data_IF_610575820227
#
_entry.id   IF_610575820227
#
_cell.length_a   1.000
_cell.length_b   1.000
_cell.length_c   1.000
_cell.angle_alpha   90.00
_cell.angle_beta   90.00
_cell.angle_gamma   90.00
#
_symmetry.space_group_name_H-M   'P 1'
#
loop_
_entity.id
_entity.type
_entity.pdbx_description
1 polymer ?
#
# COMPACT_ATOMS: atom_id res chain seq x y z
N UNK A 1 1.78 17.29 0.63
CA UNK A 1 2.02 15.71 0.01
C UNK A 1 0.49 15.16 -0.19
N UNK A 2 0.67 14.47 -1.60
CA UNK A 2 -0.11 13.77 -2.28
C UNK A 2 0.28 12.39 -2.34
N UNK A 3 -0.10 11.49 -1.36
CA UNK A 3 0.08 10.03 -1.47
C UNK A 3 -1.15 9.89 -1.89
N UNK A 4 -1.40 8.89 -2.63
CA UNK A 4 -2.42 7.40 -3.42
C UNK A 4 -2.66 6.53 -1.43
N UNK A 5 -3.20 5.37 -1.87
CA UNK A 5 -3.67 4.61 -0.65
C UNK A 5 -1.95 4.60 -0.02
N UNK A 6 -1.92 4.98 1.45
CA UNK A 6 -1.46 4.25 2.21
C UNK A 6 -1.08 3.06 2.92
N UNK A 7 0.16 1.90 3.01
CA UNK A 7 -0.08 0.82 3.38
C UNK A 7 1.41 0.67 4.39
N UNK A 8 1.69 -0.57 5.21
CA UNK A 8 2.33 -0.44 5.77
C UNK A 8 3.01 -0.67 7.03
N UNK A 9 3.76 -1.20 7.70
CA UNK A 9 3.87 -1.17 9.00
C UNK A 9 3.60 -0.49 10.18
N UNK A 10 3.01 -1.03 11.37
CA UNK A 10 2.97 0.47 11.86
C UNK A 10 3.88 0.68 12.41
N UNK A 11 3.65 1.18 13.97
CA UNK A 11 4.71 1.39 14.87
C UNK A 11 4.73 0.78 15.52
N UNK A 12 6.06 0.61 16.76
CA UNK A 12 6.46 -0.63 17.46
C UNK A 12 5.10 -0.58 18.79
N UNK A 13 4.51 -0.84 19.00
CA UNK A 13 3.30 -1.04 20.22
C UNK A 13 2.59 -0.10 19.75
N UNK A 14 1.93 -0.18 18.43
CA UNK A 14 0.48 -0.03 17.96
C UNK A 14 -0.62 -0.58 18.08
N UNK A 15 -1.53 -0.38 18.79
CA UNK A 15 -2.57 -0.58 19.70
C UNK A 15 -3.34 -1.72 18.45
N UNK A 16 -3.35 -2.69 18.03
CA UNK A 16 -4.10 -3.15 16.35
C UNK A 16 -5.64 -3.93 17.46
N UNK A 17 -6.32 -3.13 17.77
CA UNK A 17 -7.64 -4.06 18.99
C UNK A 17 -8.53 -4.21 18.21
N UNK A 18 -8.81 -3.12 16.99
CA UNK A 18 -9.88 -4.15 15.89
C UNK A 18 -9.56 -3.99 14.52
N UNK A 19 -10.80 -4.61 13.63
CA UNK A 19 -10.19 -4.69 12.24
C UNK A 19 -10.12 -3.10 12.06
N UNK A 20 -10.99 -1.77 12.41
CA UNK A 20 -11.23 -0.61 12.24
C UNK A 20 -10.21 0.05 12.69
N UNK A 21 -8.99 0.07 13.35
CA UNK A 21 -7.95 -0.16 13.50
C UNK A 21 -6.33 -0.72 12.44
N UNK A 22 -7.15 -1.04 11.41
CA UNK A 22 -5.96 -1.31 10.87
C UNK A 22 -6.20 -0.54 9.56
N UNK A 23 -7.23 0.71 9.45
CA UNK A 23 -7.37 1.72 8.30
C UNK A 23 -7.26 1.35 6.73
N UNK A 24 -6.27 1.88 5.99
CA UNK A 24 -5.86 1.00 4.69
C UNK A 24 -5.62 -0.35 4.35
N UNK A 25 -4.82 -0.65 5.36
CA UNK A 25 -3.82 -1.92 5.63
C UNK A 25 -5.12 -3.29 5.44
N UNK A 26 -6.22 -2.83 6.44
CA UNK A 26 -7.64 -3.74 5.55
C UNK A 26 -7.82 -4.67 4.03
N UNK A 27 -7.00 -3.46 3.16
CA UNK A 27 -7.95 -3.65 1.82
C UNK A 27 -6.85 -5.04 1.80
N UNK A 28 -5.51 -5.28 2.20
CA UNK A 28 -4.57 -6.28 1.97
C UNK A 28 -5.57 -7.20 3.05
N UNK A 29 -5.53 -7.39 4.03
CA UNK A 29 -5.95 -8.30 5.36
C UNK A 29 -7.58 -8.87 4.29
N UNK A 30 -8.08 -7.83 3.72
CA UNK A 30 -9.32 -8.53 3.15
C UNK A 30 -9.23 -9.65 1.96
N UNK A 31 -7.93 -9.47 1.54
CA UNK A 31 -7.60 -10.64 0.91
C UNK A 31 -7.84 -12.12 1.14
N UNK A 32 -7.31 -11.85 2.85
CA UNK A 32 -7.12 -13.34 3.61
C UNK A 32 -8.31 -13.68 4.08
N UNK A 33 -9.57 -12.86 4.32
CA UNK A 33 -10.68 -13.01 4.69
C UNK A 33 -11.89 -13.31 4.13
N UNK A 34 -12.12 -12.60 2.76
CA UNK A 34 -13.02 -12.91 1.57
C UNK A 34 -13.28 -14.16 1.38
N UNK A 35 -12.10 -15.36 1.24
CA UNK A 35 -12.24 -16.67 0.65
C UNK A 35 -11.67 -16.54 -0.68
N UNK A 36 -11.98 -17.99 -0.94
CA UNK A 36 -10.71 -18.49 -2.74
C UNK A 36 -11.54 -18.09 -3.66
N UNK A 37 -12.91 -17.43 -3.46
CA UNK A 37 -13.91 -17.36 -4.38
C UNK A 37 -14.11 -15.88 -5.04
N UNK A 38 -13.74 -14.97 -4.53
CA UNK A 38 -14.13 -13.49 -4.59
C UNK A 38 -12.75 -12.68 -4.29
N UNK A 39 -12.78 -11.46 -5.03
CA UNK A 39 -12.09 -10.25 -4.98
C UNK A 39 -12.51 -9.18 -4.23
N UNK A 40 -12.71 -8.96 -3.08
CA UNK A 40 -13.75 -7.47 -2.71
C UNK A 40 -12.92 -6.14 -4.19
N UNK A 41 -14.05 -6.10 -4.90
CA UNK A 41 -14.61 -4.65 -5.58
C UNK A 41 -13.80 -3.39 -5.33
N UNK A 42 -12.36 -3.13 -5.63
CA UNK A 42 -11.53 -2.66 -4.85
C UNK A 42 -10.25 -1.80 -6.10
N UNK A 43 -11.14 -0.46 -6.48
CA UNK A 43 -10.46 0.02 -7.41
C UNK A 43 -8.77 0.60 -7.80
N UNK A 44 -8.71 0.53 -6.45
CA UNK A 44 -7.09 1.34 -6.20
C UNK A 44 -5.82 0.46 -6.84
N UNK A 45 -5.22 0.69 -7.71
CA UNK A 45 -4.01 0.16 -8.46
C UNK A 45 -2.48 1.21 -7.99
N UNK A 46 -2.94 2.16 -6.65
CA UNK A 46 -1.52 2.80 -6.86
C UNK A 46 -1.39 3.21 -5.42
N UNK A 47 -0.17 2.75 -4.48
CA UNK A 47 -0.29 3.18 -3.34
C UNK A 47 1.57 3.82 -2.97
N UNK A 48 1.63 4.16 -1.58
CA UNK A 48 2.36 4.60 -0.81
C UNK A 48 3.04 3.88 0.62
N UNK A 49 4.60 3.68 1.09
CA UNK A 49 4.61 2.84 2.09
C UNK A 49 4.55 3.94 2.97
N UNK A 50 3.84 3.77 3.94
CA UNK A 50 3.43 5.18 5.45
C UNK A 50 4.90 5.45 6.05
N UNK A 51 6.53 4.80 5.80
CA UNK A 51 7.45 5.26 5.78
C UNK A 51 8.04 6.49 4.80
N UNK A 52 7.68 6.16 3.47
CA UNK A 52 7.64 7.31 2.61
C UNK A 52 6.79 8.51 2.92
N UNK A 53 5.56 8.01 2.97
CA UNK A 53 4.72 9.41 3.59
C UNK A 53 5.33 10.27 4.19
N UNK A 54 5.84 9.58 5.58
CA UNK A 54 6.53 10.50 6.86
C UNK A 54 7.81 11.09 6.46
N UNK A 55 8.64 10.78 5.97
CA UNK A 55 9.48 11.02 4.73
C UNK A 55 9.46 12.31 3.77
N UNK A 56 8.48 11.84 2.94
CA UNK A 56 7.69 13.15 2.09
C UNK A 56 7.48 14.53 3.24
N UNK A 57 6.42 14.35 4.09
CA UNK A 57 6.28 15.07 4.67
C UNK A 57 7.04 15.85 5.71
N UNK A 58 8.08 15.05 5.91
CA UNK A 58 9.47 15.82 6.78
C UNK A 58 10.31 16.71 5.90
N UNK A 59 10.31 16.36 4.83
CA UNK A 59 11.28 16.53 3.91
C UNK A 59 10.81 17.96 3.14
N UNK A 60 9.51 17.82 2.90
CA UNK A 60 8.45 18.94 2.53
C UNK A 60 8.47 20.72 3.28
N UNK A 61 8.54 20.22 4.82
CA UNK A 61 9.06 21.24 5.71
C UNK A 61 10.39 22.09 5.09
N UNK A 62 11.20 21.61 4.83
CA UNK A 62 12.79 21.95 4.39
C UNK A 62 12.61 21.90 3.14
N UNK A 63 11.84 21.98 1.80
CA UNK A 63 11.65 22.02 0.45
C UNK A 63 12.07 23.55 0.43
N UNK A 64 12.84 23.97 -0.76
CA UNK A 64 13.01 24.83 -1.39
C UNK A 64 11.86 25.91 -1.53
N UNK A 65 11.33 27.09 -1.74
CA UNK A 65 10.85 28.04 -2.22
C UNK A 65 10.11 27.67 -3.54
N UNK A 66 8.82 27.02 -3.76
CA UNK A 66 8.66 26.69 -5.06
C UNK A 66 8.03 28.31 -5.55
N UNK A 67 8.33 28.63 -6.82
CA UNK A 67 7.65 30.27 -7.60
C UNK A 67 6.20 29.59 -8.18
N UNK A 68 4.90 30.62 -7.79
CA UNK A 68 3.88 30.19 -8.41
C UNK A 68 3.12 28.88 -7.32
N UNK A 69 2.57 29.71 -6.33
CA UNK A 69 1.92 28.98 -4.90
C UNK A 69 1.18 27.82 -5.01
N UNK A 70 1.28 26.52 -4.11
CA UNK A 70 0.55 25.09 -4.05
C UNK A 70 0.62 24.22 -4.83
N UNK A 71 1.72 23.79 -5.00
CA UNK A 71 2.36 22.51 -5.39
C UNK A 71 2.29 21.32 -4.71
N UNK A 72 1.27 20.32 -5.36
CA UNK A 72 1.22 18.89 -4.98
C UNK A 72 1.84 17.99 -5.18
N UNK A 73 2.58 17.64 -4.10
CA UNK A 73 4.00 16.50 -4.44
C UNK A 73 3.69 15.12 -4.48
N UNK A 74 3.26 14.23 -5.70
CA UNK A 74 2.93 13.02 -5.74
C UNK A 74 3.89 11.97 -5.31
N UNK A 75 3.34 11.22 -4.25
CA UNK A 75 3.88 10.31 -3.42
C UNK A 75 3.69 8.82 -3.99
N UNK A 76 4.11 8.10 -4.77
CA UNK A 76 3.71 6.62 -5.09
C UNK A 76 4.99 6.10 -5.38
N UNK A 77 5.31 4.72 -4.93
CA UNK A 77 6.20 3.51 -5.12
C UNK A 77 5.77 2.60 -6.17
N UNK A 78 4.93 3.17 -7.14
CA UNK A 78 4.32 2.39 -8.71
C UNK A 78 3.13 1.85 -8.61
N UNK A 79 2.18 1.34 -9.11
CA UNK A 79 1.16 0.54 -9.65
C UNK A 79 1.46 -1.07 -9.04
N UNK A 80 0.08 -1.64 -8.74
CA UNK A 80 0.31 -3.03 -8.13
C UNK A 80 -1.65 -3.29 -8.84
N UNK A 81 -1.36 -4.49 -8.87
CA UNK A 81 -2.48 -5.44 -9.14
C UNK A 81 -2.89 -6.05 -7.61
N UNK A 82 -4.77 -6.31 -7.89
CA UNK A 82 -4.88 -7.30 -6.36
C UNK A 82 -4.57 -8.78 -6.98
N UNK A 83 -4.43 -9.12 -8.10
CA UNK A 83 -4.21 -10.33 -8.30
C UNK A 83 -2.30 -10.42 -8.17
N UNK A 84 -1.72 -9.82 -8.50
CA UNK A 84 -0.39 -9.26 -8.11
C UNK A 84 -0.12 -9.43 -6.58
N UNK A 85 -0.93 -8.95 -5.81
CA UNK A 85 -0.64 -8.79 -4.40
C UNK A 85 -1.09 -10.54 -3.98
N UNK A 86 -1.98 -11.10 -4.32
CA UNK A 86 -2.66 -12.79 -4.25
C UNK A 86 -1.46 -13.30 -4.15
N UNK A 87 -0.45 -13.37 -5.54
CA UNK A 87 0.23 -14.17 -5.94
C UNK A 87 1.49 -14.00 -5.19
N UNK A 88 1.25 -12.45 -4.79
CA UNK A 88 3.12 -12.41 -3.81
C UNK A 88 2.94 -12.85 -2.12
N UNK A 89 1.70 -12.95 -1.96
CA UNK A 89 1.51 -13.72 -0.55
C UNK A 89 1.57 -15.30 -0.65
N UNK A 90 0.96 -15.81 -1.48
CA UNK A 90 1.06 -17.31 -1.75
C UNK A 90 2.44 -17.90 -1.85
N UNK A 91 3.23 -16.47 -2.53
CA UNK A 91 4.80 -17.03 -2.68
C UNK A 91 5.41 -16.99 -1.56
N UNK A 92 5.37 -15.89 -0.59
CA UNK A 92 6.22 -15.15 0.67
C UNK A 92 5.78 -15.79 1.80
N UNK A 93 4.39 -16.04 1.57
CA UNK A 93 3.48 -16.85 3.20
C UNK A 93 2.41 -17.59 2.86
N UNK A 94 3.20 -18.86 2.15
CA UNK A 94 2.94 -19.86 1.93
C UNK A 94 1.27 -20.56 2.92
N UNK A 95 1.53 -20.25 4.10
CA UNK A 95 0.41 -20.85 5.40
C UNK A 95 -0.65 -19.81 4.79
N UNK A 96 -0.60 -18.99 4.40
CA UNK A 96 -1.82 -18.53 4.20
C UNK A 96 -2.89 -18.23 2.30
N UNK A 97 -1.92 -19.55 1.81
CA UNK A 97 -2.55 -20.10 0.11
C UNK A 97 -3.86 -20.26 -0.09
N UNK A 98 -4.56 -21.33 1.05
CA UNK A 98 -5.99 -21.30 1.39
C UNK A 98 -7.03 -20.69 1.87
N UNK A 99 -6.47 -19.11 1.64
CA UNK A 99 -7.46 -17.94 2.24
C UNK A 99 -7.35 -17.28 1.45
N UNK A 100 -6.39 -17.50 0.08
CA UNK A 100 -6.29 -16.54 -0.52
C UNK A 100 -7.15 -16.50 -2.06
N UNK A 101 -7.70 -15.69 -2.97
CA UNK A 101 -8.40 -16.24 -4.38
C UNK A 101 -7.67 -16.75 -5.02
N UNK A 102 -8.27 -18.03 -5.35
CA UNK A 102 -7.85 -18.58 -6.14
C UNK A 102 -7.12 -18.53 -8.04
N UNK A 103 -5.73 -18.87 -7.86
CA UNK A 103 -5.16 -18.57 -9.15
C UNK A 103 -5.83 -18.03 -10.37
N UNK A 104 -6.91 -19.09 -10.65
CA UNK A 104 -7.41 -19.23 -11.86
C UNK A 104 -8.81 -18.12 -11.83
N UNK A 105 -8.78 -17.51 -10.59
CA UNK A 105 -10.17 -16.72 -10.53
C UNK A 105 -9.90 -15.36 -11.43
N UNK A 106 -10.64 -14.89 -11.96
CA UNK A 106 -10.72 -13.43 -12.59
C UNK A 106 -11.44 -12.90 -11.49
N UNK A 107 -10.43 -11.33 -11.42
CA UNK A 107 -10.48 -10.30 -10.34
C UNK A 107 -11.97 -9.66 -10.67
N UNK A 108 -12.61 -9.41 -11.83
CA UNK A 108 -13.75 -9.18 -12.67
C UNK A 108 -13.96 -7.87 -12.61
N UNK A 109 -13.40 -7.19 -12.06
CA UNK A 109 -12.92 -5.89 -12.39
C UNK A 109 -11.90 -4.71 -12.55
N UNK A 110 -11.98 -3.68 -13.03
CA UNK A 110 -11.03 -3.22 -13.55
C UNK A 110 -10.42 -2.12 -12.11
N UNK A 111 -8.77 -1.32 -12.08
CA UNK A 111 -8.37 -0.56 -11.61
C UNK A 111 -7.50 0.29 -11.73
N UNK A 112 -6.99 1.22 -11.36
CA UNK A 112 -6.42 2.46 -11.55
C UNK A 112 -4.52 1.74 -11.83
N UNK A 113 -4.07 2.20 -13.07
CA UNK A 113 -2.90 1.68 -12.87
C UNK A 113 -2.06 2.57 -13.79
N UNK A 114 -2.29 4.12 -14.57
CA UNK A 114 -2.07 4.97 -14.75
C UNK A 114 -0.85 5.99 -14.45
N UNK A 115 0.27 5.37 -15.06
CA UNK A 115 1.68 5.80 -14.25
C UNK A 115 1.83 7.10 -14.27
N UNK A 116 2.55 7.25 -12.73
CA UNK A 116 2.22 8.90 -11.97
C UNK A 116 3.74 9.06 -11.68
N UNK A 117 3.90 10.44 -12.49
CA UNK A 117 5.02 11.03 -12.60
C UNK A 117 5.17 11.62 -11.55
N UNK A 118 6.14 10.73 -10.86
CA UNK A 118 6.92 11.37 -9.58
C UNK A 118 8.29 11.77 -9.74
N UNK A 119 8.45 12.78 -10.54
CA UNK A 119 10.05 13.27 -10.80
C UNK A 119 9.91 14.71 -9.86
N UNK A 120 8.79 15.10 -9.76
CA UNK A 120 8.68 16.59 -9.13
C UNK A 120 9.12 16.63 -7.69
N UNK A 121 8.59 14.98 -7.09
CA UNK A 121 9.09 14.92 -5.39
C UNK A 121 10.41 14.68 -5.65
N UNK A 122 11.21 13.61 -6.46
CA UNK A 122 12.28 13.60 -7.21
C UNK A 122 13.38 15.49 -6.61
N UNK A 123 12.91 15.86 -7.49
CA UNK A 123 13.83 16.77 -7.86
C UNK A 123 13.55 17.91 -6.15
N UNK A 124 12.08 17.97 -5.80
CA UNK A 124 12.19 18.94 -4.57
C UNK A 124 12.21 18.59 -2.99
N UNK A 125 11.82 16.85 -3.56
CA UNK A 125 12.04 16.53 -1.94
C UNK A 125 13.38 15.30 -1.79
N UNK A 126 14.27 15.26 -2.76
CA UNK A 126 15.37 14.43 -2.72
C UNK A 126 14.70 12.97 -2.95
N UNK A 127 13.36 12.57 -2.70
CA UNK A 127 12.47 11.27 -3.31
C UNK A 127 12.71 10.29 -4.55
N UNK A 128 13.87 10.23 -5.21
CA UNK A 128 14.43 9.54 -5.89
C UNK A 128 14.28 7.78 -6.26
N UNK A 129 13.82 7.25 -4.67
CA UNK A 129 13.58 6.34 -4.58
C UNK A 129 12.91 5.81 -3.41
N UNK A 130 11.89 5.03 -3.51
CA UNK A 130 10.65 4.44 -2.27
C UNK A 130 10.36 2.93 -1.90
N UNK A 131 10.15 2.21 -1.33
CA UNK A 131 10.33 1.34 -0.42
C UNK A 131 9.37 0.84 -1.53
N UNK A 132 9.72 -0.51 -1.82
CA UNK A 132 9.02 -1.28 -3.64
C UNK A 132 7.50 -1.99 -2.70
N UNK A 133 6.51 -1.85 -3.65
CA UNK A 133 5.20 -2.16 -3.17
C UNK A 133 4.92 -3.74 -2.75
N UNK A 134 6.11 -4.44 -3.23
CA UNK A 134 6.05 -5.66 -2.52
C UNK A 134 6.31 -5.93 -1.30
N UNK A 135 7.66 -5.06 -0.66
CA UNK A 135 7.64 -4.79 0.99
C UNK A 135 6.59 -4.03 1.60
N UNK A 136 6.28 -3.01 1.28
CA UNK A 136 4.85 -2.71 1.79
C UNK A 136 3.90 -3.13 1.98
N UNK A 137 3.59 -4.53 0.83
CA UNK A 137 2.23 -5.06 1.23
C UNK A 137 2.37 -6.42 2.33
N UNK A 138 3.39 -6.78 2.27
CA UNK A 138 4.14 -8.06 3.14
C UNK A 138 3.53 -7.15 4.06
N UNK A 139 4.56 -6.00 4.75
CA UNK A 139 4.57 -5.56 5.99
C UNK A 139 3.37 -5.18 6.59
N UNK A 140 2.37 -4.59 5.73
CA UNK A 140 1.20 -4.27 5.99
C UNK A 140 -0.02 -5.48 6.47
N UNK A 141 0.45 -6.81 5.34
CA UNK A 141 -0.62 -7.92 5.79
C UNK A 141 -0.12 -8.52 7.35
N UNK A 142 1.27 -8.38 7.47
CA UNK A 142 1.75 -9.17 8.53
C UNK A 142 1.16 -7.97 10.11
N UNK A 143 1.37 -6.65 9.91
CA UNK A 143 0.84 -5.73 10.89
C UNK A 143 -0.73 -6.08 10.71
N UNK A 144 -1.53 -6.65 10.00
CA UNK A 144 -3.23 -6.80 9.91
C UNK A 144 -3.61 -8.15 10.41
N UNK A 145 -2.42 -9.01 10.41
CA UNK A 145 -2.65 -10.80 10.94
C UNK A 145 -2.44 -10.99 12.21
N UNK A 146 -1.55 -9.27 13.04
CA UNK A 146 -1.39 -9.48 14.59
C UNK A 146 -2.91 -9.36 15.19
N UNK A 147 -3.87 -9.05 14.68
CA UNK A 147 -5.08 -9.10 15.32
C UNK A 147 -6.02 -10.58 15.15
N UNK A 148 -5.11 -11.42 14.75
CA UNK A 148 -5.26 -12.77 14.91
C UNK A 148 -4.77 -13.51 16.11
N UNK A 149 -3.69 -13.08 17.08
CA UNK A 149 -2.91 -13.35 17.85
C UNK A 149 -3.13 -13.42 18.91
N UNK A 150 -4.55 -13.25 19.06
CA UNK A 150 -5.21 -13.28 20.66
C UNK A 150 -4.72 -14.33 21.52
#
# INVERSE_FOLDING_TARGET
VLPPVIFGPFVPNFPVTSRESLSTNDFVYSLVLNGKDTYAPNLVGHMADVRDVAHAHIAALSAPPVPKKDKRIIISAGAFTWKGIADLIRKERPELKERLPREDLNQGFGQTAAPLDTNFAKDILGMGQYIKWEETVLEALDAALALERK
#
